data_IF_480975869011
#
_entry.id   IF_480975869011
#
_cell.length_a   1.000
_cell.length_b   1.000
_cell.length_c   1.000
_cell.angle_alpha   90.00
_cell.angle_beta   90.00
_cell.angle_gamma   90.00
#
_symmetry.space_group_name_H-M   'P 1'
#
loop_
_entity.id
_entity.type
_entity.pdbx_description
1 polymer ?
#
# COMPACT_ATOMS: atom_id res chain seq x y z
N UNK A 1 3.55 5.88 -29.44
CA UNK A 1 1.94 6.54 -29.51
C UNK A 1 1.85 7.00 -30.63
N UNK A 2 2.93 7.82 -31.22
CA UNK A 2 2.85 8.07 -32.73
C UNK A 2 1.98 7.33 -33.76
N UNK A 3 2.53 6.24 -33.78
CA UNK A 3 1.86 5.17 -35.00
C UNK A 3 0.15 5.42 -34.98
N UNK A 4 -0.49 5.28 -33.65
CA UNK A 4 -1.38 5.30 -33.13
C UNK A 4 -2.36 6.46 -34.03
N UNK A 5 -1.91 7.77 -33.39
CA UNK A 5 -2.13 9.29 -33.62
C UNK A 5 -1.96 9.26 -35.06
N UNK A 6 -1.07 8.43 -36.03
CA UNK A 6 -1.01 8.90 -36.83
C UNK A 6 -2.22 7.75 -37.65
N UNK A 7 -2.33 6.78 -37.26
CA UNK A 7 -3.62 6.08 -37.81
C UNK A 7 -5.29 6.50 -38.01
N UNK A 8 -5.35 7.23 -36.04
CA UNK A 8 -6.46 7.85 -36.29
C UNK A 8 -6.49 9.18 -36.93
N UNK A 9 -5.67 10.16 -37.24
CA UNK A 9 -5.53 11.20 -38.38
C UNK A 9 -6.09 10.84 -39.60
N UNK A 10 -5.51 9.53 -39.90
CA UNK A 10 -6.07 8.90 -41.60
C UNK A 10 -7.41 8.44 -41.42
N UNK A 11 -7.83 7.99 -40.13
CA UNK A 11 -9.46 7.31 -39.85
C UNK A 11 -10.53 9.26 -39.94
N UNK A 12 -9.93 9.74 -38.90
CA UNK A 12 -11.08 10.96 -38.91
C UNK A 12 -10.37 12.09 -39.75
N UNK A 13 -9.81 12.22 -40.89
CA UNK A 13 -9.13 12.94 -41.96
C UNK A 13 -9.16 14.25 -41.09
N UNK A 14 -8.85 14.49 -39.85
CA UNK A 14 -8.25 15.80 -39.65
C UNK A 14 -6.95 15.47 -38.60
N UNK A 15 -6.59 16.21 -37.63
CA UNK A 15 -5.81 16.22 -36.87
C UNK A 15 -5.80 16.04 -35.32
N UNK A 16 -5.95 14.39 -35.20
CA UNK A 16 -6.34 14.47 -33.49
C UNK A 16 -5.47 14.79 -32.28
N UNK A 17 -5.67 15.54 -31.33
CA UNK A 17 -4.20 16.21 -30.73
C UNK A 17 -4.42 15.02 -28.98
N UNK A 18 -5.44 14.22 -29.00
CA UNK A 18 -5.04 12.95 -28.40
C UNK A 18 -5.69 11.47 -28.69
N UNK A 19 -4.90 11.00 -28.49
CA UNK A 19 -5.36 9.30 -29.01
C UNK A 19 -6.78 9.19 -27.94
N UNK A 20 -7.02 9.37 -27.17
CA UNK A 20 -8.38 8.84 -26.32
C UNK A 20 -9.47 9.72 -26.99
N UNK A 21 -9.50 11.23 -27.34
CA UNK A 21 -10.33 11.77 -28.06
C UNK A 21 -10.94 10.93 -29.67
N UNK A 22 -9.74 10.86 -30.09
CA UNK A 22 -9.60 10.06 -31.49
C UNK A 22 -10.39 8.78 -31.32
N UNK A 23 -10.32 7.98 -30.48
CA UNK A 23 -10.61 6.21 -30.33
C UNK A 23 -12.31 7.04 -30.31
N UNK A 24 -12.46 7.50 -29.10
CA UNK A 24 -13.82 7.74 -28.37
C UNK A 24 -14.65 8.55 -29.57
N UNK A 25 -14.38 9.36 -30.15
CA UNK A 25 -15.35 10.41 -30.87
C UNK A 25 -15.61 9.65 -32.33
N UNK A 26 -17.03 10.67 -33.01
CA UNK A 26 -17.55 9.43 -33.98
C UNK A 26 -16.67 10.32 -35.00
N UNK A 27 -16.58 9.23 -36.26
CA UNK A 27 -15.47 9.88 -37.45
C UNK A 27 -15.69 10.68 -37.96
N UNK A 28 -17.21 11.59 -38.01
CA UNK A 28 -17.17 12.98 -38.89
C UNK A 28 -17.86 13.98 -38.07
N UNK A 29 -18.27 13.92 -36.87
CA UNK A 29 -17.86 14.67 -35.76
C UNK A 29 -16.75 15.33 -35.27
N UNK A 30 -17.17 16.37 -34.24
CA UNK A 30 -15.73 17.08 -33.58
C UNK A 30 -14.84 15.90 -33.15
N UNK A 31 -14.03 15.80 -33.26
CA UNK A 31 -12.81 14.77 -32.38
C UNK A 31 -12.84 15.20 -31.00
N UNK A 32 -13.31 16.30 -30.47
CA UNK A 32 -13.23 16.82 -29.11
C UNK A 32 -14.65 16.38 -28.56
N UNK A 33 -15.36 15.74 -29.02
CA UNK A 33 -16.85 15.37 -28.64
C UNK A 33 -16.28 14.10 -28.13
N UNK A 34 -16.47 13.28 -26.99
CA UNK A 34 -16.75 12.12 -26.72
C UNK A 34 -17.96 11.20 -27.33
N UNK A 35 -18.75 9.99 -27.70
CA UNK A 35 -19.54 9.51 -28.06
C UNK A 35 -19.38 9.09 -26.85
N UNK A 36 -21.30 8.68 -26.08
CA UNK A 36 -21.33 7.95 -24.66
C UNK A 36 -22.12 6.73 -25.56
N UNK A 37 -21.75 5.32 -24.98
CA UNK A 37 -21.75 4.57 -25.57
C UNK A 37 -21.05 3.51 -24.64
N UNK A 38 -21.75 1.90 -24.78
CA UNK A 38 -20.85 0.82 -24.33
C UNK A 38 -19.68 0.59 -25.47
N UNK A 39 -18.61 0.12 -24.93
CA UNK A 39 -17.32 -0.44 -25.92
C UNK A 39 -17.32 -1.35 -25.45
N UNK A 40 -16.82 -2.20 -26.18
CA UNK A 40 -16.06 -3.50 -26.29
C UNK A 40 -14.69 -3.64 -26.84
N UNK A 41 -13.65 -4.17 -25.93
CA UNK A 41 -12.77 -4.16 -26.49
C UNK A 41 -12.49 -5.84 -26.59
N UNK A 42 -11.76 -5.84 -27.73
CA UNK A 42 -11.44 -7.10 -27.77
C UNK A 42 -10.26 -7.49 -27.77
N UNK A 43 -9.31 -8.17 -27.04
CA UNK A 43 -7.94 -8.73 -27.06
C UNK A 43 -7.72 -9.83 -27.66
N UNK A 44 -6.89 -10.08 -28.69
CA UNK A 44 -6.69 -11.52 -29.42
C UNK A 44 -5.19 -11.89 -28.72
N UNK A 45 -4.82 -12.50 -28.71
CA UNK A 45 -3.11 -13.27 -28.02
C UNK A 45 -3.12 -14.28 -28.81
N UNK A 46 -2.05 -14.23 -29.62
CA UNK A 46 -1.90 -15.52 -30.21
C UNK A 46 -0.60 -16.22 -29.88
N UNK A 47 -0.20 -17.10 -28.77
CA UNK A 47 1.22 -18.22 -28.56
C UNK A 47 1.66 -18.79 -29.67
N UNK A 48 2.75 -18.61 -30.13
CA UNK A 48 3.36 -19.35 -31.13
C UNK A 48 4.24 -20.50 -30.35
N UNK A 49 4.21 -20.53 -28.99
CA UNK A 49 4.68 -22.27 -28.62
C UNK A 49 3.44 -22.81 -27.46
N UNK A 50 2.93 -24.00 -27.70
CA UNK A 50 2.43 -25.20 -27.47
C UNK A 50 2.07 -24.83 -25.35
N UNK A 51 3.31 -24.23 -24.56
CA UNK A 51 3.14 -24.22 -22.95
C UNK A 51 3.44 -22.53 -23.05
N UNK A 52 3.41 -21.78 -23.81
CA UNK A 52 3.37 -20.36 -23.50
C UNK A 52 2.29 -19.73 -23.42
N UNK A 53 1.97 -19.02 -21.86
CA UNK A 53 0.53 -18.32 -21.10
C UNK A 53 0.83 -16.89 -21.33
N UNK A 54 -0.18 -16.16 -21.53
CA UNK A 54 0.08 -14.46 -21.50
C UNK A 54 -0.89 -14.04 -20.64
N UNK A 55 -0.09 -13.42 -20.19
CA UNK A 55 -1.02 -12.72 -18.87
C UNK A 55 -1.38 -11.28 -19.54
N UNK A 56 -2.74 -10.55 -19.05
CA UNK A 56 -2.90 -9.37 -19.65
C UNK A 56 -3.66 -8.76 -18.56
N UNK A 57 -2.99 -7.54 -17.97
CA UNK A 57 -3.58 -6.72 -17.26
C UNK A 57 -4.38 -5.25 -18.17
N UNK A 58 -5.45 -4.72 -17.77
CA UNK A 58 -6.31 -3.85 -18.90
C UNK A 58 -6.69 -3.20 -17.35
N UNK A 59 -6.15 -1.79 -18.03
CA UNK A 59 -6.09 -0.47 -16.85
C UNK A 59 -6.55 0.91 -17.42
N UNK A 60 -7.97 0.69 -17.00
CA UNK A 60 -9.21 1.89 -17.67
C UNK A 60 -8.55 2.99 -16.92
N UNK A 61 -8.13 4.08 -17.04
CA UNK A 61 -7.98 5.05 -16.63
C UNK A 61 -9.55 5.95 -16.83
N UNK A 62 -10.34 6.04 -15.92
CA UNK A 62 -11.81 6.36 -15.74
C UNK A 62 -12.00 7.74 -14.54
N UNK A 63 -12.81 8.53 -15.04
CA UNK A 63 -12.78 9.85 -13.62
C UNK A 63 -13.83 8.45 -13.11
N UNK A 64 -13.52 8.26 -12.10
CA UNK A 64 -13.73 7.44 -10.99
C UNK A 64 -13.91 8.69 -9.90
N UNK A 65 -15.60 9.34 -9.53
CA UNK A 65 -15.90 10.04 -8.63
C UNK A 65 -16.49 8.94 -7.76
N UNK A 66 -15.61 8.65 -6.75
CA UNK A 66 -16.26 7.79 -5.31
C UNK A 66 -16.55 9.16 -4.52
N UNK A 67 -17.11 8.93 -2.76
CA UNK A 67 -17.11 9.48 -2.06
C UNK A 67 -15.97 10.31 -1.59
N UNK A 68 -14.89 9.57 -1.02
CA UNK A 68 -13.46 10.61 -0.86
C UNK A 68 -12.70 10.78 -2.17
N UNK A 69 -13.14 10.57 -3.38
CA UNK A 69 -12.32 10.81 -4.53
C UNK A 69 -11.48 9.81 -4.86
N UNK A 70 -10.18 10.27 -5.71
CA UNK A 70 -9.51 9.34 -5.91
C UNK A 70 -7.72 9.67 -5.88
N UNK A 71 -6.80 8.50 -5.67
CA UNK A 71 -5.26 9.19 -5.27
C UNK A 71 -4.61 9.97 -6.70
N UNK A 72 -3.58 9.64 -6.55
CA UNK A 72 -2.59 10.15 -8.11
C UNK A 72 -2.64 9.05 -8.44
N UNK A 73 -2.81 7.86 -8.87
CA UNK A 73 -2.92 6.62 -9.57
C UNK A 73 -4.18 6.64 -10.08
N UNK A 74 -5.46 7.57 -9.49
CA UNK A 74 -6.98 7.33 -10.05
C UNK A 74 -7.87 6.08 -9.36
N UNK A 75 -6.84 5.73 -8.56
CA UNK A 75 -7.64 4.57 -7.51
C UNK A 75 -8.89 4.98 -6.92
N UNK A 76 -9.67 4.30 -6.16
CA UNK A 76 -10.85 4.45 -5.33
C UNK A 76 -10.49 4.63 -4.51
N UNK A 77 -10.25 6.12 -3.22
CA UNK A 77 -10.07 5.98 -2.08
C UNK A 77 -10.88 5.32 -1.20
N UNK A 78 -12.59 5.42 -1.31
CA UNK A 78 -13.21 4.77 -0.71
C UNK A 78 -13.33 3.08 -0.30
N UNK A 79 -12.77 2.70 -0.95
CA UNK A 79 -12.44 1.04 -1.49
C UNK A 79 -11.60 0.68 -0.59
N UNK A 80 -10.26 1.71 -0.90
CA UNK A 80 -9.37 1.55 -0.31
C UNK A 80 -9.02 1.60 1.52
N UNK A 81 -9.99 2.55 1.54
CA UNK A 81 -10.02 3.10 2.65
C UNK A 81 -11.23 1.55 3.71
N UNK A 82 -11.99 1.01 2.87
CA UNK A 82 -12.93 0.10 3.15
C UNK A 82 -12.13 -0.87 3.40
N UNK A 83 -10.96 -1.79 2.85
CA UNK A 83 -10.36 -3.17 2.90
C UNK A 83 -9.16 -2.39 3.75
N UNK A 84 -8.47 -1.36 3.51
CA UNK A 84 -7.62 -1.03 4.52
C UNK A 84 -8.26 -1.07 6.38
N UNK A 85 -8.82 -0.65 6.67
CA UNK A 85 -9.31 0.26 8.10
C UNK A 85 -9.48 -1.53 8.69
N UNK A 86 -10.18 -2.23 7.89
CA UNK A 86 -10.38 -3.33 9.55
C UNK A 86 -8.47 -4.51 9.33
N UNK A 87 -7.93 -4.12 8.34
CA UNK A 87 -6.47 -4.41 8.26
C UNK A 87 -5.84 -3.63 9.29
N UNK A 88 -5.97 -2.73 9.18
CA UNK A 88 -5.02 -1.82 9.63
C UNK A 88 -5.51 -1.99 11.67
N UNK A 89 -6.62 -2.00 11.27
CA UNK A 89 -7.20 -2.18 13.32
C UNK A 89 -6.49 -3.76 13.72
N UNK A 90 -6.80 -4.58 12.92
CA UNK A 90 -6.43 -5.99 13.16
C UNK A 90 -5.06 -5.47 13.66
N UNK A 91 -4.14 -4.91 12.51
CA UNK A 91 -2.82 -4.90 13.03
C UNK A 91 -2.54 -4.32 13.93
N UNK A 92 -3.24 -3.40 14.55
CA UNK A 92 -2.98 -1.89 15.50
C UNK A 92 -3.54 -2.93 16.97
N UNK A 93 -4.27 -3.73 16.79
CA UNK A 93 -4.47 -4.46 18.18
C UNK A 93 -3.85 -6.07 18.46
N UNK A 94 -3.58 -6.36 17.48
CA UNK A 94 -2.46 -7.63 17.55
C UNK A 94 -1.25 -6.80 17.96
N UNK A 95 -0.46 -5.89 17.63
CA UNK A 95 0.52 -4.71 17.92
C UNK A 95 0.25 -4.39 19.39
N UNK A 96 -0.90 -4.00 20.19
CA UNK A 96 -0.38 -3.45 21.11
C UNK A 96 -1.20 -4.14 22.24
N UNK A 97 -1.45 -5.42 21.70
CA UNK A 97 -1.89 -6.75 23.12
C UNK A 97 -0.28 -7.52 23.15
N UNK A 98 0.10 -7.54 22.14
CA UNK A 98 1.20 -8.35 21.89
C UNK A 98 2.74 -7.38 22.44
N UNK A 99 2.47 -6.42 22.36
CA UNK A 99 3.72 -5.24 22.76
C UNK A 99 3.46 -5.25 24.62
N UNK A 100 1.79 -4.63 24.79
CA UNK A 100 1.42 -4.84 26.48
C UNK A 100 1.63 -6.18 27.12
N UNK A 101 1.58 -7.67 26.67
CA UNK A 101 1.70 -8.53 27.32
C UNK A 101 3.26 -8.98 27.04
N UNK A 102 3.93 -9.03 26.31
CA UNK A 102 5.16 -8.97 26.49
C UNK A 102 6.33 -7.71 27.51
N UNK A 103 5.97 -6.49 27.09
CA UNK A 103 6.55 -5.56 28.18
C UNK A 103 6.13 -6.30 29.37
N UNK A 104 5.12 -6.34 30.03
CA UNK A 104 4.55 -6.30 31.22
C UNK A 104 5.09 -8.18 32.15
N UNK A 105 5.84 -9.26 30.98
CA UNK A 105 6.55 -10.06 31.60
C UNK A 105 7.67 -9.86 30.93
N UNK A 106 8.73 -8.92 30.75
CA UNK A 106 9.61 -8.75 30.40
C UNK A 106 10.02 -7.84 32.42
N UNK A 107 9.12 -6.64 32.19
CA UNK A 107 8.81 -6.30 33.13
C UNK A 107 9.24 -6.88 34.49
N UNK A 108 8.03 -7.95 34.55
CA UNK A 108 8.25 -8.81 35.80
C UNK A 108 9.44 -9.65 36.10
N UNK A 109 9.93 -9.76 34.96
CA UNK A 109 11.19 -10.82 35.08
C UNK A 109 12.53 -9.85 35.30
N UNK A 110 12.36 -8.92 34.98
CA UNK A 110 13.11 -7.65 35.60
C UNK A 110 13.14 -7.33 37.20
N UNK A 111 11.81 -7.44 37.73
CA UNK A 111 11.99 -7.43 39.06
C UNK A 111 11.93 -7.94 40.17
N UNK A 112 11.65 -9.27 39.46
CA UNK A 112 11.87 -10.87 40.34
C UNK A 112 12.94 -11.28 39.99
N UNK A 113 14.05 -10.83 39.10
CA UNK A 113 15.65 -11.10 39.14
C UNK A 113 16.17 -10.11 39.94
N UNK A 114 15.68 -8.91 40.20
CA UNK A 114 16.46 -7.65 40.39
C UNK A 114 17.80 -7.56 39.87
N UNK A 115 19.05 -6.70 40.42
CA UNK A 115 20.26 -6.61 40.34
C UNK A 115 20.73 -6.15 38.76
N UNK A 116 21.52 -6.79 38.20
CA UNK A 116 22.37 -6.78 37.05
C UNK A 116 20.87 -6.71 35.92
N UNK A 117 20.11 -7.85 35.69
CA UNK A 117 19.35 -8.44 34.89
C UNK A 117 18.64 -6.87 35.14
N UNK A 118 17.96 -6.46 36.17
CA UNK A 118 16.91 -5.51 36.13
C UNK A 118 18.01 -3.84 35.48
N UNK A 119 19.05 -3.81 35.46
CA UNK A 119 19.84 -2.73 35.17
C UNK A 119 19.96 -2.96 33.19
N UNK A 120 20.12 -4.13 32.95
CA UNK A 120 20.21 -4.71 31.85
C UNK A 120 18.97 -4.01 30.71
N UNK A 121 17.84 -4.87 31.46
CA UNK A 121 16.69 -4.22 30.49
C UNK A 121 16.47 -2.75 30.92
N UNK A 122 16.54 -1.84 31.35
CA UNK A 122 16.78 -0.45 31.86
C UNK A 122 17.27 -0.06 31.11
N UNK A 123 18.64 0.31 30.87
CA UNK A 123 19.39 -0.20 29.43
C UNK A 123 18.91 -0.06 27.94
N UNK A 124 18.66 -1.00 27.84
CA UNK A 124 18.14 -1.47 26.60
C UNK A 124 16.69 -0.79 26.28
N UNK A 125 15.93 -0.70 27.46
CA UNK A 125 14.96 -0.16 27.51
C UNK A 125 15.09 1.99 27.03
N UNK A 126 15.82 2.23 27.63
CA UNK A 126 16.55 3.80 27.26
C UNK A 126 17.70 3.78 25.95
N UNK A 127 18.03 3.07 25.70
CA UNK A 127 18.61 3.47 24.21
C UNK A 127 17.38 3.41 23.44
N UNK A 128 16.39 2.01 23.36
CA UNK A 128 14.86 2.07 22.37
C UNK A 128 14.38 3.34 22.67
N UNK A 129 13.84 4.15 23.29
CA UNK A 129 13.44 5.82 24.13
C UNK A 129 14.44 6.32 22.48
N UNK A 130 15.29 5.99 22.71
CA UNK A 130 15.99 7.18 21.31
C UNK A 130 16.07 6.64 20.33
N UNK A 131 15.98 5.57 19.77
CA UNK A 131 15.76 5.33 18.11
C UNK A 131 14.71 5.59 17.42
N UNK A 132 14.38 6.30 16.22
CA UNK A 132 13.24 6.75 15.67
C UNK A 132 12.04 5.61 15.27
N UNK A 133 11.51 5.44 16.02
CA UNK A 133 11.22 3.91 15.42
C UNK A 133 10.47 4.25 14.42
N UNK A 134 9.90 5.19 13.68
CA UNK A 134 9.01 5.07 12.01
C UNK A 134 10.24 5.18 11.35
N UNK A 135 11.25 5.25 11.40
CA UNK A 135 12.55 5.12 10.97
C UNK A 135 12.63 4.29 10.11
N UNK A 136 12.87 3.02 11.44
CA UNK A 136 13.20 1.84 11.34
C UNK A 136 12.29 1.39 10.60
N UNK A 137 10.62 0.86 11.09
CA UNK A 137 9.77 0.64 10.50
C UNK A 137 9.94 0.82 8.70
N UNK A 138 9.91 1.94 8.58
CA UNK A 138 10.24 2.50 6.68
C UNK A 138 10.89 1.50 6.18
N UNK A 139 12.49 1.81 6.84
CA UNK A 139 13.60 1.12 6.21
C UNK A 139 13.26 -0.81 5.87
N UNK A 140 12.57 -1.47 7.46
CA UNK A 140 12.69 -2.62 7.13
C UNK A 140 11.62 -3.31 6.20
N UNK A 141 10.68 -1.94 5.92
CA UNK A 141 9.41 -2.36 5.10
C UNK A 141 9.66 -1.90 3.23
N UNK A 142 11.29 -0.92 2.93
CA UNK A 142 11.75 -0.94 1.81
C UNK A 142 12.64 -1.76 1.77
N UNK A 143 13.40 -2.38 2.60
CA UNK A 143 14.74 -2.51 2.09
C UNK A 143 14.59 -4.32 2.52
N UNK A 144 14.16 -4.62 3.54
CA UNK A 144 13.72 -6.06 3.82
C UNK A 144 12.85 -6.63 3.62
N UNK A 145 11.14 -6.40 3.71
CA UNK A 145 10.29 -7.19 3.58
C UNK A 145 9.10 -6.29 3.61
N UNK A 146 8.25 -6.22 3.00
CA UNK A 146 7.18 -5.63 2.17
C UNK A 146 5.49 -6.47 3.70
N UNK A 147 6.36 -7.37 4.28
CA UNK A 147 5.40 -8.87 4.58
C UNK A 147 4.54 -7.66 5.78
N UNK A 148 3.11 -7.78 5.86
CA UNK A 148 2.79 -7.30 7.47
C UNK A 148 3.12 -7.96 8.51
N UNK A 149 3.40 -9.20 8.80
CA UNK A 149 4.09 -10.32 9.40
C UNK A 149 5.43 -9.61 9.85
N UNK A 150 6.44 -9.43 9.22
CA UNK A 150 7.11 -9.22 9.49
C UNK A 150 7.53 -7.70 10.03
N UNK A 151 6.48 -6.60 9.74
CA UNK A 151 6.53 -5.28 10.01
C UNK A 151 5.76 -5.24 11.26
N UNK A 152 5.08 -6.90 11.87
CA UNK A 152 4.08 -7.12 12.62
C UNK A 152 4.93 -7.51 13.98
N UNK A 153 5.69 -8.12 13.47
CA UNK A 153 7.45 -8.68 14.64
C UNK A 153 8.19 -7.92 14.96
N UNK A 154 8.43 -7.19 14.07
CA UNK A 154 9.21 -6.13 14.16
C UNK A 154 8.54 -4.23 14.99
N UNK A 155 7.19 -4.08 14.73
CA UNK A 155 6.59 -3.28 15.67
C UNK A 155 6.26 -3.82 16.90
N UNK A 156 6.21 -4.71 17.68
CA UNK A 156 6.63 -5.35 18.89
C UNK A 156 7.20 -5.43 19.46
N UNK A 157 8.58 -5.91 18.53
CA UNK A 157 9.69 -5.83 19.01
C UNK A 157 10.40 -4.36 19.60
N UNK A 158 9.95 -3.62 19.03
CA UNK A 158 10.55 -2.10 19.33
C UNK A 158 9.53 -1.41 20.08
N UNK A 159 8.25 -1.96 20.49
CA UNK A 159 6.69 -1.41 21.16
C UNK A 159 7.52 -2.03 22.50
N UNK A 160 8.22 -3.34 22.93
CA UNK A 160 8.08 -3.74 23.73
C UNK A 160 8.66 -2.65 25.10
N UNK A 161 9.78 -2.10 24.28
CA UNK A 161 10.97 -1.04 25.32
C UNK A 161 10.79 -0.03 25.08
N UNK A 162 9.77 0.23 25.09
CA UNK A 162 9.24 2.00 24.21
C UNK A 162 8.35 2.85 25.67
N UNK A 163 8.96 2.37 26.98
CA UNK A 163 8.54 3.13 28.05
C UNK A 163 7.69 2.42 29.14
N UNK A 164 6.64 1.46 28.27
CA UNK A 164 5.95 0.55 29.17
C UNK A 164 6.09 -0.42 30.33
N UNK A 165 7.47 -0.68 29.96
CA UNK A 165 8.33 -1.76 30.86
C UNK A 165 8.47 -0.44 32.39
N UNK A 166 8.44 0.91 32.17
CA UNK A 166 8.67 2.00 33.24
C UNK A 166 7.15 2.06 33.61
N UNK A 167 6.27 1.61 33.28
CA UNK A 167 5.15 2.49 33.35
C UNK A 167 4.61 0.85 34.42
N UNK A 168 4.90 0.01 34.23
CA UNK A 168 4.19 -1.27 34.52
C UNK A 168 4.88 -1.58 35.77
N UNK A 169 6.66 -1.30 36.10
CA UNK A 169 7.10 -1.28 37.46
C UNK A 169 6.30 -0.46 38.25
N UNK A 170 5.69 0.75 38.03
CA UNK A 170 5.32 2.17 38.99
C UNK A 170 3.81 1.35 39.44
N UNK A 171 3.61 0.29 39.44
CA UNK A 171 2.21 0.06 39.55
C UNK A 171 2.11 -1.43 40.51
#
# INVERSE_FOLDING_TARGET
>A
DDKLLTRLNRLHGRKVQNAMTGIYSELKSDPSVLNRGDYTLKIIATTFEPESDVNIEFVQHGQVAGLFGTDHLRRDLTTAMLWGAPIALAFGLVAAVGTSVLSMLIAAFGTWYGGWVDELIQRITEVNMVLPYFSILIMVGTFYSRSIWVLLVVTVALGIFTGTIKTDRAI
#
